data_IF_957403048502
#
_entry.id   IF_957403048502
#
_cell.length_a   1.000
_cell.length_b   1.000
_cell.length_c   1.000
_cell.angle_alpha   90.00
_cell.angle_beta   90.00
_cell.angle_gamma   90.00
#
_symmetry.space_group_name_H-M   'P 1'
#
loop_
_entity.id
_entity.type
_entity.pdbx_description
1 polymer ?
#
# COMPACT_ATOMS: atom_id res chain seq x y z
N UNK A 1 18.05 40.60 -20.81
CA UNK A 1 17.06 41.01 -20.45
C UNK A 1 16.58 39.97 -18.86
N UNK A 2 16.34 40.50 -18.05
CA UNK A 2 16.53 40.14 -16.52
C UNK A 2 14.89 39.62 -16.64
N UNK A 3 14.74 38.15 -16.55
CA UNK A 3 13.51 37.85 -15.75
C UNK A 3 13.52 37.66 -14.51
N UNK A 4 13.96 38.37 -13.23
CA UNK A 4 14.11 38.59 -12.41
C UNK A 4 13.12 39.70 -11.29
N UNK A 5 11.60 39.52 -11.47
CA UNK A 5 11.26 40.54 -10.56
C UNK A 5 9.66 40.67 -10.59
N UNK A 6 8.39 40.06 -9.73
CA UNK A 6 7.41 40.40 -9.57
C UNK A 6 6.97 38.67 -9.63
N UNK A 7 7.26 37.71 -9.12
CA UNK A 7 6.13 36.68 -8.41
C UNK A 7 5.85 36.58 -7.15
N UNK A 8 5.28 38.21 -6.94
CA UNK A 8 4.86 38.12 -5.62
C UNK A 8 3.50 38.57 -5.32
N UNK A 9 2.73 37.59 -4.42
CA UNK A 9 0.85 38.07 -3.74
C UNK A 9 -0.43 38.32 -4.82
N UNK A 10 -0.09 38.23 -5.94
CA UNK A 10 -1.01 37.92 -6.77
C UNK A 10 -1.89 36.59 -7.25
N UNK A 11 -0.96 35.81 -7.57
CA UNK A 11 -1.08 34.45 -8.01
C UNK A 11 -2.08 33.37 -6.85
N UNK A 12 -2.13 34.00 -5.31
CA UNK A 12 -2.75 32.98 -4.79
C UNK A 12 -4.04 33.43 -4.82
N UNK A 13 -4.78 34.86 -5.29
CA UNK A 13 -6.13 34.72 -5.32
C UNK A 13 -6.80 34.56 -7.23
N UNK A 14 -5.92 34.65 -7.98
CA UNK A 14 -6.14 33.93 -9.80
C UNK A 14 -6.32 32.68 -9.55
N UNK A 15 -5.43 31.83 -9.00
CA UNK A 15 -5.93 30.28 -9.39
C UNK A 15 -6.81 29.89 -8.69
N UNK A 16 -7.68 30.36 -7.78
CA UNK A 16 -8.98 29.55 -7.82
C UNK A 16 -10.44 30.30 -8.57
N UNK A 17 -10.33 31.44 -9.33
CA UNK A 17 -10.91 32.19 -10.37
C UNK A 17 -11.28 31.24 -11.88
N UNK A 18 -9.18 30.76 -12.39
CA UNK A 18 -9.42 30.30 -13.39
C UNK A 18 -9.67 28.53 -13.32
N UNK A 19 -9.61 27.95 -12.02
CA UNK A 19 -9.95 26.95 -12.42
C UNK A 19 -11.88 26.71 -12.10
N UNK A 20 -12.39 27.62 -11.55
CA UNK A 20 -13.69 27.63 -11.35
C UNK A 20 -14.04 28.17 -12.53
N UNK A 21 -13.85 29.24 -12.96
CA UNK A 21 -14.14 29.47 -14.23
C UNK A 21 -14.14 28.03 -15.81
N UNK A 22 -12.75 27.14 -15.77
CA UNK A 22 -12.91 25.10 -15.89
C UNK A 22 -13.89 25.12 -15.91
N UNK A 23 -14.27 24.86 -14.90
CA UNK A 23 -15.01 23.89 -14.30
C UNK A 23 -16.40 24.09 -14.69
N UNK A 24 -16.74 25.75 -14.53
CA UNK A 24 -18.11 26.17 -14.82
C UNK A 24 -18.02 25.65 -16.57
N UNK A 25 -17.04 25.89 -17.13
CA UNK A 25 -17.13 25.72 -18.82
C UNK A 25 -17.10 24.86 -19.39
N UNK A 26 -16.97 23.47 -18.67
CA UNK A 26 -16.65 22.16 -18.57
C UNK A 26 -18.02 21.60 -18.64
N UNK A 27 -18.70 22.34 -17.29
CA UNK A 27 -20.53 21.50 -17.08
C UNK A 27 -21.36 22.49 -17.77
N UNK A 28 -21.39 23.49 -18.49
CA UNK A 28 -21.99 24.67 -19.46
C UNK A 28 -21.96 23.03 -20.81
N UNK A 29 -20.58 22.48 -21.45
CA UNK A 29 -19.87 21.90 -22.60
C UNK A 29 -20.91 20.49 -21.96
N UNK A 30 -20.60 20.16 -21.20
CA UNK A 30 -21.23 19.09 -20.65
C UNK A 30 -22.99 18.88 -20.76
N UNK A 31 -23.95 19.90 -20.19
CA UNK A 31 -24.83 20.07 -20.33
C UNK A 31 -25.68 20.52 -21.97
N UNK A 32 -25.02 21.26 -23.00
CA UNK A 32 -24.97 21.00 -24.18
C UNK A 32 -24.62 19.98 -24.71
N UNK A 33 -24.31 18.82 -24.59
CA UNK A 33 -24.26 17.74 -25.36
C UNK A 33 -25.65 17.08 -25.16
N UNK A 34 -25.52 16.50 -27.06
CA UNK A 34 -26.74 15.66 -27.36
C UNK A 34 -26.56 14.28 -27.40
N UNK A 35 -27.57 13.53 -26.55
CA UNK A 35 -27.34 12.53 -26.41
C UNK A 35 -27.26 11.59 -27.63
N UNK A 36 -28.00 12.16 -28.67
CA UNK A 36 -28.38 11.47 -29.90
C UNK A 36 -26.77 11.14 -30.87
N UNK A 37 -25.96 11.68 -30.51
CA UNK A 37 -24.60 12.12 -31.51
C UNK A 37 -24.19 10.58 -31.16
N UNK A 38 -24.70 9.72 -30.07
CA UNK A 38 -23.84 8.48 -30.08
C UNK A 38 -22.56 8.66 -29.40
N UNK A 39 -21.87 9.55 -28.91
CA UNK A 39 -20.88 9.85 -27.76
C UNK A 39 -20.82 9.44 -26.92
N UNK A 40 -19.72 8.97 -26.19
CA UNK A 40 -19.42 8.72 -24.94
C UNK A 40 -18.47 9.30 -23.88
N UNK A 41 -18.38 9.95 -22.99
CA UNK A 41 -17.87 10.34 -22.51
C UNK A 41 -16.80 9.58 -21.46
N UNK A 42 -15.72 9.65 -21.27
CA UNK A 42 -15.22 8.57 -20.14
C UNK A 42 -13.69 9.54 -19.42
N UNK A 43 -14.10 9.57 -18.15
CA UNK A 43 -12.97 10.37 -17.46
C UNK A 43 -12.35 9.24 -16.30
N UNK A 44 -10.97 9.60 -15.80
CA UNK A 44 -10.72 8.99 -14.92
C UNK A 44 -9.94 9.87 -13.83
N UNK A 45 -10.11 9.41 -13.01
CA UNK A 45 -8.83 10.18 -11.45
C UNK A 45 -8.97 9.40 -10.27
N UNK A 46 -7.71 9.25 -9.66
CA UNK A 46 -7.36 8.67 -8.91
C UNK A 46 -7.55 9.58 -7.16
N UNK A 47 -8.37 10.62 -7.40
CA UNK A 47 -8.34 11.61 -6.21
C UNK A 47 -10.36 12.25 -6.14
N UNK A 48 -10.79 11.17 -6.07
CA UNK A 48 -12.94 10.77 -6.47
C UNK A 48 -13.26 11.91 -5.60
N UNK A 49 -12.43 12.31 -4.41
CA UNK A 49 -12.61 13.40 -3.33
C UNK A 49 -12.69 14.55 -3.59
N UNK A 50 -12.15 14.75 -4.80
CA UNK A 50 -11.78 16.40 -5.11
C UNK A 50 -12.53 16.95 -6.09
N UNK A 51 -13.67 16.11 -6.37
CA UNK A 51 -14.29 16.01 -8.11
C UNK A 51 -15.71 17.35 -7.15
N UNK A 52 -15.69 17.94 -8.08
CA UNK A 52 -17.20 18.81 -7.88
C UNK A 52 -18.21 18.13 -8.04
N UNK A 53 -19.06 17.99 -7.30
CA UNK A 53 -20.15 17.45 -6.86
C UNK A 53 -21.07 17.45 -8.08
N UNK A 54 -21.09 18.58 -8.89
CA UNK A 54 -21.78 19.08 -9.76
C UNK A 54 -21.84 17.88 -11.25
N UNK A 55 -20.29 17.73 -10.97
CA UNK A 55 -20.14 16.71 -12.31
C UNK A 55 -20.41 15.53 -12.64
N UNK A 56 -21.20 14.71 -11.23
CA UNK A 56 -21.58 13.52 -10.85
C UNK A 56 -22.75 13.42 -11.11
N UNK A 57 -23.54 14.46 -11.29
CA UNK A 57 -25.00 14.76 -11.94
C UNK A 57 -25.53 14.23 -12.62
N UNK A 58 -27.07 13.46 -12.79
CA UNK A 58 -27.59 12.89 -14.10
C UNK A 58 -27.44 13.52 -15.34
N UNK A 59 -27.00 13.15 -16.27
CA UNK A 59 -26.86 13.94 -17.77
C UNK A 59 -25.20 14.16 -17.61
N UNK A 60 -24.34 14.19 -17.18
CA UNK A 60 -22.92 14.54 -16.68
C UNK A 60 -22.02 12.64 -16.68
N UNK A 61 -21.96 12.91 -16.07
CA UNK A 61 -20.98 11.39 -15.23
C UNK A 61 -21.78 11.16 -14.41
N UNK A 62 -22.50 10.27 -15.06
CA UNK A 62 -23.86 10.10 -13.96
C UNK A 62 -23.55 8.82 -13.83
N UNK A 63 -22.59 7.58 -14.39
CA UNK A 63 -22.04 6.17 -13.82
C UNK A 63 -20.99 6.27 -13.85
N UNK A 64 -20.38 5.81 -12.41
CA UNK A 64 -18.80 5.64 -11.32
C UNK A 64 -18.87 3.92 -11.72
N UNK A 65 -17.38 3.85 -11.96
CA UNK A 65 -16.96 2.30 -12.08
C UNK A 65 -15.98 2.79 -11.21
N UNK A 66 -15.51 1.89 -10.56
CA UNK A 66 -14.77 1.89 -9.27
C UNK A 66 -13.63 0.95 -10.03
N UNK A 67 -12.10 0.81 -10.04
CA UNK A 67 -11.73 0.24 -10.36
C UNK A 67 -10.76 -0.47 -9.38
N UNK A 68 -11.05 -1.62 -8.82
CA UNK A 68 -10.39 -1.92 -7.78
C UNK A 68 -8.96 -2.73 -7.96
N UNK A 69 -8.14 -3.19 -7.58
CA UNK A 69 -7.11 -3.67 -7.56
C UNK A 69 -7.49 -5.54 -7.68
N UNK A 70 -6.68 -5.85 -8.97
CA UNK A 70 -7.00 -7.41 -9.37
C UNK A 70 -6.98 -8.43 -8.31
N UNK A 71 -7.70 -9.20 -8.76
CA UNK A 71 -8.09 -10.65 -8.36
C UNK A 71 -6.70 -11.41 -8.74
N UNK A 72 -6.13 -12.77 -8.55
CA UNK A 72 -5.83 -13.34 -9.24
C UNK A 72 -5.46 -13.73 -10.62
N UNK A 73 -7.09 -13.71 -11.03
CA UNK A 73 -6.72 -14.11 -12.24
C UNK A 73 -7.00 -12.95 -13.32
N UNK A 74 -7.60 -11.85 -12.64
CA UNK A 74 -6.88 -10.25 -13.58
C UNK A 74 -5.74 -9.91 -13.56
N UNK A 75 -4.73 -10.50 -12.05
CA UNK A 75 -3.47 -10.51 -12.36
C UNK A 75 -2.84 -10.98 -13.47
N UNK A 76 -3.29 -12.49 -13.68
CA UNK A 76 -2.37 -13.52 -15.18
C UNK A 76 -3.08 -12.54 -15.93
N UNK A 77 -4.29 -12.11 -16.32
CA UNK A 77 -4.56 -11.60 -17.43
C UNK A 77 -3.63 -10.20 -17.94
N UNK A 78 -3.09 -9.40 -17.20
CA UNK A 78 -2.58 -8.04 -16.81
C UNK A 78 -1.28 -8.50 -17.21
N UNK A 79 -0.48 -9.60 -16.58
CA UNK A 79 0.78 -10.08 -16.92
C UNK A 79 0.78 -10.59 -18.36
N UNK A 80 -0.23 -11.32 -18.77
CA UNK A 80 -0.31 -11.68 -20.32
C UNK A 80 -0.06 -10.80 -21.52
N UNK A 81 -0.94 -9.45 -21.11
CA UNK A 81 -0.47 -8.17 -21.71
C UNK A 81 0.78 -7.72 -21.63
N UNK A 82 1.72 -7.15 -20.40
CA UNK A 82 2.87 -6.88 -20.12
C UNK A 82 4.01 -7.78 -20.81
N UNK A 83 4.08 -8.84 -20.86
CA UNK A 83 5.04 -10.17 -21.22
C UNK A 83 5.85 -10.28 -22.50
N UNK A 84 4.33 -9.75 -23.07
CA UNK A 84 4.03 -10.07 -25.30
C UNK A 84 5.42 -9.57 -25.28
N UNK A 85 6.26 -8.55 -24.52
CA UNK A 85 7.47 -7.98 -25.28
C UNK A 85 8.72 -8.56 -24.68
N UNK A 86 8.63 -9.56 -23.69
CA UNK A 86 9.93 -10.55 -22.77
C UNK A 86 9.94 -11.29 -23.19
N UNK A 87 10.83 -12.25 -23.47
CA UNK A 87 11.16 -13.52 -23.74
C UNK A 87 11.35 -14.28 -22.09
N UNK A 88 10.42 -15.28 -22.36
CA UNK A 88 10.21 -15.92 -21.24
C UNK A 88 10.98 -17.04 -21.22
N UNK A 89 11.35 -18.05 -20.22
CA UNK A 89 11.67 -19.39 -20.43
C UNK A 89 10.32 -20.21 -20.91
N UNK A 90 10.97 -21.34 -21.45
CA UNK A 90 9.82 -22.07 -22.26
C UNK A 90 8.47 -22.35 -21.02
N UNK A 91 9.58 -23.18 -20.15
CA UNK A 91 8.83 -23.57 -18.34
C UNK A 91 8.03 -22.71 -17.98
N UNK A 92 8.06 -21.68 -17.71
CA UNK A 92 7.39 -20.28 -16.79
C UNK A 92 6.24 -20.35 -16.70
N UNK A 93 5.34 -20.51 -16.03
CA UNK A 93 4.32 -20.49 -15.80
C UNK A 93 3.83 -18.44 -15.21
N UNK A 94 2.88 -18.45 -15.85
CA UNK A 94 2.22 -16.78 -15.91
C UNK A 94 1.40 -16.94 -14.22
N UNK A 95 0.96 -17.78 -13.87
CA UNK A 95 -0.04 -18.01 -12.94
C UNK A 95 1.09 -18.18 -11.63
N UNK A 96 2.59 -18.94 -11.84
CA UNK A 96 3.25 -18.81 -10.63
C UNK A 96 3.58 -16.79 -10.06
N UNK A 97 3.79 -16.49 -11.31
CA UNK A 97 4.59 -14.90 -10.97
C UNK A 97 3.09 -14.76 -10.59
N UNK A 98 1.77 -14.66 -11.05
CA UNK A 98 0.32 -13.70 -10.53
C UNK A 98 0.16 -14.17 -8.63
N UNK A 99 0.65 -15.43 -8.41
CA UNK A 99 0.91 -16.04 -7.27
C UNK A 99 2.10 -15.53 -6.31
N UNK A 100 3.01 -14.78 -6.87
CA UNK A 100 3.94 -14.04 -6.08
C UNK A 100 3.55 -12.51 -5.92
N UNK A 101 2.26 -12.16 -6.49
CA UNK A 101 2.17 -10.56 -6.42
C UNK A 101 0.83 -10.10 -5.96
N UNK A 102 0.42 -10.69 -4.53
CA UNK A 102 -1.00 -10.59 -4.41
C UNK A 102 -0.83 -9.11 -3.76
N UNK A 103 -2.23 -8.56 -4.11
CA UNK A 103 -2.39 -7.12 -3.95
C UNK A 103 -1.59 -6.06 -4.57
N UNK A 104 -0.74 -6.69 -5.52
CA UNK A 104 -0.58 -5.56 -6.63
C UNK A 104 -1.22 -4.89 -7.49
N UNK A 105 -1.32 -3.57 -8.29
CA UNK A 105 -2.21 -3.29 -9.45
C UNK A 105 -1.54 -3.13 -10.54
N UNK A 106 -2.31 -2.80 -11.07
CA UNK A 106 -1.42 -3.25 -12.71
C UNK A 106 -0.35 -1.98 -13.34
N UNK A 107 0.09 -1.50 -12.87
CA UNK A 107 0.96 -0.50 -12.73
C UNK A 107 2.38 -1.27 -11.80
N UNK A 108 1.94 -1.81 -10.90
CA UNK A 108 3.03 -2.49 -9.84
C UNK A 108 2.98 -3.99 -11.04
N UNK A 109 2.70 -4.42 -11.60
CA UNK A 109 2.66 -5.57 -12.32
C UNK A 109 3.56 -5.08 -13.59
N UNK A 110 3.19 -3.93 -14.31
CA UNK A 110 3.95 -3.66 -15.46
C UNK A 110 5.54 -3.36 -15.40
N UNK A 111 5.61 -2.68 -13.78
CA UNK A 111 7.07 -2.53 -13.42
C UNK A 111 7.73 -3.67 -13.00
N UNK A 112 7.13 -4.89 -12.23
CA UNK A 112 7.62 -5.76 -11.56
C UNK A 112 7.83 -6.66 -13.42
N UNK A 113 7.40 -6.76 -14.25
CA UNK A 113 7.82 -7.15 -15.87
C UNK A 113 9.07 -6.11 -16.15
N UNK A 114 8.82 -4.94 -16.25
CA UNK A 114 10.13 -4.27 -16.22
C UNK A 114 11.72 -4.60 -15.60
N UNK A 115 11.24 -4.52 -14.14
CA UNK A 115 12.22 -4.52 -13.34
C UNK A 115 13.16 -6.81 -13.90
N UNK A 116 12.13 -7.50 -13.84
CA UNK A 116 12.53 -8.93 -14.27
C UNK A 116 13.27 -8.88 -15.64
N UNK A 117 12.57 -8.15 -16.34
CA UNK A 117 13.74 -7.95 -17.58
C UNK A 117 14.99 -7.27 -17.42
N UNK A 118 15.31 -6.26 -16.97
CA UNK A 118 16.04 -5.48 -16.42
C UNK A 118 17.04 -6.34 -15.25
N UNK A 119 16.77 -7.76 -14.80
CA UNK A 119 17.54 -8.54 -13.84
C UNK A 119 18.02 -9.68 -14.71
N UNK A 120 17.11 -10.06 -16.25
CA UNK A 120 17.64 -10.76 -16.84
C UNK A 120 18.61 -10.36 -17.54
N UNK A 121 18.22 -9.19 -17.76
CA UNK A 121 19.44 -8.47 -19.18
C UNK A 121 20.49 -8.42 -18.12
N UNK A 122 20.51 -8.00 -17.16
CA UNK A 122 22.00 -7.72 -16.17
C UNK A 122 22.98 -9.28 -15.86
N UNK A 123 21.71 -9.93 -15.91
CA UNK A 123 22.68 -11.75 -15.47
C UNK A 123 23.00 -12.08 -17.32
N UNK A 124 22.93 -11.36 -18.22
CA UNK A 124 23.28 -11.81 -19.52
C UNK A 124 22.49 -12.88 -19.64
N UNK A 125 21.43 -13.27 -19.97
CA UNK A 125 20.74 -14.25 -19.64
C UNK A 125 19.91 -14.10 -21.30
N UNK A 126 19.40 -14.72 -21.64
CA UNK A 126 18.42 -14.99 -22.91
C UNK A 126 17.23 -15.04 -22.64
N UNK A 127 16.49 -15.74 -21.37
CA UNK A 127 15.15 -16.30 -21.40
C UNK A 127 15.22 -15.14 -19.37
N UNK A 128 13.86 -14.70 -19.53
CA UNK A 128 13.81 -13.87 -18.00
C UNK A 128 13.46 -15.27 -17.34
N UNK A 129 13.58 -15.81 -16.39
CA UNK A 129 13.37 -17.15 -15.48
C UNK A 129 12.68 -16.41 -14.12
N UNK A 130 11.72 -17.45 -13.43
CA UNK A 130 10.83 -17.06 -12.32
C UNK A 130 11.81 -16.39 -11.00
N UNK A 131 13.05 -16.80 -10.99
CA UNK A 131 14.20 -16.38 -10.20
C UNK A 131 14.06 -14.61 -10.31
N UNK A 132 14.28 -14.41 -11.32
CA UNK A 132 14.18 -13.00 -11.94
C UNK A 132 13.12 -12.07 -11.10
N UNK A 133 12.09 -12.71 -11.59
CA UNK A 133 10.67 -12.09 -10.88
C UNK A 133 11.02 -12.27 -9.52
N UNK A 134 10.99 -13.27 -8.49
CA UNK A 134 11.21 -13.46 -7.40
C UNK A 134 11.71 -12.26 -6.71
N UNK A 135 13.12 -11.70 -7.65
CA UNK A 135 13.98 -10.72 -6.96
C UNK A 135 13.69 -9.56 -7.43
N UNK A 136 12.84 -9.25 -8.56
CA UNK A 136 11.85 -8.54 -8.65
C UNK A 136 11.26 -7.66 -7.88
N UNK A 137 9.91 -8.77 -7.60
CA UNK A 137 9.18 -8.34 -6.03
C UNK A 137 9.72 -8.16 -5.04
N UNK A 138 11.28 -8.81 -5.00
CA UNK A 138 12.20 -8.81 -3.40
C UNK A 138 12.19 -7.28 -3.72
N UNK A 139 12.52 -6.65 -5.16
CA UNK A 139 13.37 -5.35 -5.13
C UNK A 139 12.16 -4.23 -5.03
N UNK A 140 11.31 -4.43 -5.58
CA UNK A 140 9.81 -3.54 -5.30
C UNK A 140 9.71 -3.45 -3.57
N UNK A 141 8.59 -4.45 -3.48
CA UNK A 141 8.73 -4.67 -1.82
C UNK A 141 9.52 -4.10 -0.96
N UNK A 142 10.83 -4.25 -0.90
CA UNK A 142 11.85 -4.01 0.09
C UNK A 142 12.67 -3.35 -0.28
N UNK A 143 12.86 -2.65 -1.27
CA UNK A 143 13.44 -1.42 -1.90
C UNK A 143 14.83 -2.36 -2.72
N UNK A 144 15.52 -1.46 -2.97
CA UNK A 144 17.08 -1.52 -3.03
C UNK A 144 17.63 -1.76 -1.90
N UNK A 145 18.85 -2.76 -2.48
CA UNK A 145 20.10 -3.33 -1.72
C UNK A 145 20.74 -2.11 -1.52
N UNK A 146 21.45 -1.79 0.15
CA UNK A 146 22.39 -0.89 -0.46
C UNK A 146 23.86 -1.49 0.55
N UNK A 147 24.37 -1.96 -0.37
CA UNK A 147 25.85 -2.61 -0.60
C UNK A 147 27.04 -1.96 0.04
N UNK A 148 26.60 -0.46 0.36
CA UNK A 148 27.88 0.41 0.48
C UNK A 148 27.57 1.06 2.44
N UNK A 149 26.24 0.75 2.81
CA UNK A 149 26.28 0.66 3.86
C UNK A 149 26.70 -0.64 5.37
N UNK A 150 28.30 0.07 6.08
CA UNK A 150 28.85 -1.06 6.72
C UNK A 150 28.08 -1.10 7.71
N UNK A 151 27.44 -2.01 8.13
CA UNK A 151 26.99 -2.38 9.58
C UNK A 151 27.86 -2.32 10.35
N UNK A 152 28.10 -2.09 11.68
CA UNK A 152 28.98 -2.58 12.82
C UNK A 152 28.60 -4.08 13.05
N UNK A 153 29.46 -4.90 12.84
CA UNK A 153 29.32 -6.54 13.25
C UNK A 153 28.65 -6.46 15.18
N UNK A 154 28.11 -5.74 16.02
CA UNK A 154 26.79 -6.03 17.09
C UNK A 154 25.86 -5.66 16.08
N UNK A 155 25.66 -4.12 15.03
CA UNK A 155 24.25 -4.12 14.70
C UNK A 155 23.91 -5.29 14.00
N UNK A 156 24.63 -6.10 13.33
CA UNK A 156 24.85 -7.14 12.83
C UNK A 156 23.82 -7.65 13.01
N UNK A 157 24.35 -8.57 14.44
CA UNK A 157 23.76 -9.62 15.30
C UNK A 157 22.78 -9.24 15.67
N UNK A 158 22.44 -8.19 16.22
CA UNK A 158 21.21 -7.48 16.54
C UNK A 158 20.18 -7.51 15.91
N UNK A 159 20.12 -6.83 14.40
CA UNK A 159 19.44 -7.46 13.47
C UNK A 159 19.21 -8.80 12.63
N UNK A 160 19.99 -9.64 13.38
CA UNK A 160 19.63 -10.58 12.50
C UNK A 160 18.69 -11.67 13.70
N UNK A 161 19.07 -10.90 15.34
CA UNK A 161 17.88 -11.61 15.82
C UNK A 161 16.58 -11.18 16.52
N UNK A 162 16.23 -9.94 15.89
CA UNK A 162 15.13 -8.75 15.22
C UNK A 162 14.28 -9.81 14.51
N UNK A 163 14.75 -10.24 13.40
CA UNK A 163 14.76 -10.61 12.03
C UNK A 163 14.44 -12.13 12.50
N UNK A 164 14.99 -12.72 12.90
CA UNK A 164 14.83 -14.17 13.12
C UNK A 164 13.47 -14.33 14.30
N UNK A 165 13.25 -13.33 15.17
CA UNK A 165 12.19 -13.22 16.22
C UNK A 165 10.56 -12.91 15.45
N UNK A 166 10.81 -12.17 14.21
CA UNK A 166 9.82 -12.46 13.63
C UNK A 166 9.18 -13.66 12.59
N UNK A 167 10.56 -14.28 12.57
CA UNK A 167 10.37 -15.26 11.69
C UNK A 167 10.08 -16.61 12.20
N UNK A 168 10.51 -16.62 13.62
CA UNK A 168 10.29 -18.02 14.06
C UNK A 168 8.81 -17.83 15.12
N UNK A 169 7.85 -16.62 15.33
CA UNK A 169 6.77 -16.51 15.85
C UNK A 169 5.86 -16.89 15.03
N UNK A 170 5.96 -16.01 13.28
CA UNK A 170 5.12 -16.52 12.20
C UNK A 170 5.40 -17.89 12.07
N UNK A 171 6.40 -18.79 12.23
CA UNK A 171 5.92 -20.02 11.56
C UNK A 171 5.88 -21.04 13.11
N UNK A 172 5.26 -20.28 13.85
CA UNK A 172 5.15 -21.09 15.07
C UNK A 172 2.99 -20.75 15.56
N UNK A 173 3.08 -19.45 14.77
CA UNK A 173 1.60 -19.43 15.14
C UNK A 173 0.68 -19.92 13.90
N UNK A 174 -0.49 -20.77 14.14
CA UNK A 174 -1.66 -20.77 13.27
C UNK A 174 -2.17 -19.32 12.14
N UNK A 175 -1.95 -19.65 11.15
CA UNK A 175 -2.60 -18.73 10.42
C UNK A 175 -2.33 -17.82 9.68
N UNK A 176 -0.52 -17.57 10.06
CA UNK A 176 0.19 -16.66 10.22
C UNK A 176 0.82 -16.76 8.11
N UNK A 177 1.22 -15.55 7.63
CA UNK A 177 1.61 -15.67 6.60
C UNK A 177 2.86 -16.75 6.53
N UNK A 178 3.06 -17.28 5.28
CA UNK A 178 4.66 -18.42 5.64
C UNK A 178 5.73 -17.03 5.13
N UNK A 179 6.46 -17.20 6.04
CA UNK A 179 7.95 -16.99 5.69
C UNK A 179 8.69 -17.42 4.45
N UNK A 180 9.17 -16.33 3.74
CA UNK A 180 9.74 -16.52 2.34
C UNK A 180 11.20 -16.18 2.39
N UNK A 181 11.46 -15.47 3.44
CA UNK A 181 13.35 -15.30 3.51
C UNK A 181 13.19 -14.55 4.91
N UNK A 182 14.20 -14.38 4.98
CA UNK A 182 14.96 -13.71 6.44
C UNK A 182 16.18 -12.61 5.77
N UNK A 183 16.38 -11.40 5.67
CA UNK A 183 17.45 -10.16 5.23
C UNK A 183 17.88 -9.88 6.13
N UNK A 184 19.35 -9.66 6.50
CA UNK A 184 20.10 -8.46 7.14
C UNK A 184 20.72 -7.66 6.64
N UNK A 185 20.33 -7.55 5.11
CA UNK A 185 21.00 -6.58 4.16
C UNK A 185 20.12 -5.39 4.00
N UNK A 186 20.78 -4.14 4.35
CA UNK A 186 19.81 -3.13 4.46
C UNK A 186 19.52 -2.55 3.14
N UNK A 187 17.63 -2.24 3.07
CA UNK A 187 17.33 -1.90 1.90
C UNK A 187 16.33 -0.41 2.12
N UNK A 188 16.03 -0.10 1.43
CA UNK A 188 15.27 0.89 0.97
C UNK A 188 15.41 2.03 2.03
N UNK A 189 14.56 2.87 2.34
CA UNK A 189 14.99 4.08 3.08
C UNK A 189 14.69 3.84 4.85
N UNK A 190 15.70 3.65 5.97
CA UNK A 190 15.35 3.29 7.33
C UNK A 190 15.47 1.45 7.48
N UNK A 191 15.02 0.68 6.77
CA UNK A 191 15.05 -0.98 6.57
C UNK A 191 16.50 -1.41 7.08
N UNK A 192 16.87 -2.08 8.35
CA UNK A 192 18.16 -2.71 8.74
C UNK A 192 18.41 -4.08 8.22
N UNK A 193 17.25 -4.63 8.10
CA UNK A 193 16.75 -5.88 7.73
C UNK A 193 15.32 -6.16 7.22
N UNK A 194 15.25 -7.26 6.80
CA UNK A 194 13.56 -7.40 6.47
C UNK A 194 13.16 -8.77 6.49
N UNK A 195 11.99 -9.80 7.39
CA UNK A 195 11.24 -10.61 7.04
C UNK A 195 9.97 -10.76 6.07
N UNK A 196 10.89 -11.40 4.66
CA UNK A 196 9.36 -11.27 3.81
C UNK A 196 8.20 -12.79 4.29
N UNK A 197 7.12 -12.29 4.31
CA UNK A 197 6.38 -13.06 4.44
C UNK A 197 5.26 -12.73 3.55
N UNK A 198 4.89 -13.90 2.59
CA UNK A 198 3.69 -14.03 1.69
C UNK A 198 2.18 -14.58 1.77
N UNK A 199 1.13 -13.91 2.05
CA UNK A 199 0.52 -14.28 2.14
C UNK A 199 0.14 -15.58 0.92
N UNK A 200 -0.07 -17.08 0.84
CA UNK A 200 -0.64 -17.17 -0.09
C UNK A 200 -1.87 -17.29 -0.87
N UNK A 201 -2.94 -16.78 -0.62
CA UNK A 201 -4.32 -16.08 -1.26
C UNK A 201 -4.93 -14.98 -0.48
N UNK A 202 -5.42 -13.93 -1.74
CA UNK A 202 -5.93 -13.22 -1.28
C UNK A 202 -6.81 -12.87 -0.30
N UNK A 203 -6.86 -12.17 0.20
CA UNK A 203 -7.54 -12.14 2.09
C UNK A 203 -8.18 -10.79 2.02
N UNK A 204 -9.58 -10.91 1.86
CA UNK A 204 -10.28 -9.85 2.14
C UNK A 204 -10.75 -9.44 3.58
N UNK A 205 -11.07 -10.39 3.98
CA UNK A 205 -11.80 -10.44 5.62
C UNK A 205 -10.60 -11.54 6.60
N UNK A 206 -10.11 -10.67 8.18
CA UNK A 206 -9.51 -10.72 8.82
C UNK A 206 -10.16 -11.10 9.90
N UNK A 207 -10.18 -12.26 11.08
CA UNK A 207 -10.29 -12.35 12.20
C UNK A 207 -9.47 -11.68 13.50
N UNK A 208 -10.07 -11.40 14.96
CA UNK A 208 -9.32 -11.00 15.40
C UNK A 208 -8.07 -11.98 16.15
N UNK A 209 -8.50 -13.35 16.00
CA UNK A 209 -7.14 -13.98 16.09
C UNK A 209 -6.08 -13.65 15.29
N UNK A 210 -6.52 -13.51 13.95
CA UNK A 210 -5.29 -13.22 12.64
C UNK A 210 -5.22 -11.81 12.82
N UNK A 211 -5.66 -10.82 13.51
CA UNK A 211 -5.07 -9.38 13.99
C UNK A 211 -4.04 -9.73 15.12
N UNK A 212 -4.71 -10.69 15.96
CA UNK A 212 -3.40 -10.68 17.35
C UNK A 212 -2.46 -11.80 16.82
N UNK A 213 -2.44 -12.26 15.64
CA UNK A 213 -1.15 -12.95 15.55
C UNK A 213 -0.56 -12.29 14.80
N UNK A 214 -1.12 -11.28 14.03
CA UNK A 214 0.05 -10.20 13.19
C UNK A 214 0.60 -9.28 14.28
N UNK A 215 0.16 -8.70 15.28
CA UNK A 215 0.51 -7.76 16.49
C UNK A 215 1.60 -8.82 17.06
N UNK A 216 1.15 -10.08 17.31
CA UNK A 216 2.28 -11.01 18.04
C UNK A 216 3.84 -11.23 17.09
N UNK A 217 3.30 -11.14 15.79
CA UNK A 217 4.26 -11.60 15.03
C UNK A 217 5.14 -10.45 14.78
N UNK A 218 4.94 -8.78 14.68
CA UNK A 218 5.42 -7.42 14.84
C UNK A 218 6.14 -7.19 16.05
N UNK A 219 5.68 -7.93 17.10
CA UNK A 219 6.46 -8.07 18.17
C UNK A 219 7.51 -9.12 18.63
N UNK A 220 7.57 -9.67 17.53
CA UNK A 220 7.98 -11.34 17.62
C UNK A 220 9.99 -10.38 17.76
N UNK A 221 9.99 -9.48 16.95
CA UNK A 221 11.43 -8.80 16.93
C UNK A 221 12.12 -8.25 18.06
N UNK A 222 11.40 -7.55 18.59
CA UNK A 222 11.53 -6.72 20.10
C UNK A 222 11.79 -7.43 21.25
N UNK A 223 10.87 -9.07 21.28
CA UNK A 223 11.04 -10.16 22.10
C UNK A 223 12.13 -10.84 22.19
N UNK A 224 13.00 -10.68 20.51
CA UNK A 224 13.86 -11.89 20.40
C UNK A 224 15.22 -10.55 21.00
N UNK A 225 15.00 -8.98 20.59
CA UNK A 225 16.08 -8.40 21.13
C UNK A 225 16.52 -8.63 22.75
N UNK A 226 14.95 -8.71 24.05
CA UNK A 226 14.79 -8.33 25.06
C UNK A 226 15.18 -9.71 25.79
N UNK A 227 15.34 -11.05 25.01
CA UNK A 227 15.59 -12.09 25.58
C UNK A 227 17.22 -12.20 25.61
N UNK A 228 17.54 -11.93 24.37
CA UNK A 228 19.29 -12.18 23.88
C UNK A 228 20.52 -10.88 24.43
N UNK A 229 19.90 -9.50 24.27
CA UNK A 229 20.59 -8.44 24.51
C UNK A 229 20.41 -8.08 25.80
N UNK A 230 21.45 -7.19 26.92
CA UNK A 230 21.11 -6.45 27.74
C UNK A 230 20.18 -5.34 27.72
N UNK A 231 20.04 -4.33 26.59
CA UNK A 231 19.36 -3.38 26.03
C UNK A 231 18.97 -3.59 24.58
N UNK A 232 17.79 -3.14 24.86
CA UNK A 232 16.63 -3.21 23.74
C UNK A 232 17.26 -1.32 22.24
N UNK A 233 16.79 -2.27 21.00
CA UNK A 233 17.12 -1.11 20.40
C UNK A 233 16.06 -0.35 19.72
N UNK A 234 16.67 0.59 18.98
CA UNK A 234 15.63 1.91 18.26
C UNK A 234 14.73 0.90 17.12
N UNK A 235 15.42 0.05 16.51
CA UNK A 235 14.91 -1.15 15.08
C UNK A 235 13.45 -1.61 15.44
N UNK A 236 12.81 -1.77 16.55
CA UNK A 236 11.30 -1.95 16.65
C UNK A 236 10.24 -0.62 16.24
N UNK A 237 11.04 0.49 15.88
CA UNK A 237 9.80 1.82 16.08
C UNK A 237 9.05 1.85 14.72
N UNK A 238 8.92 0.75 13.86
CA UNK A 238 8.05 0.86 12.25
C UNK A 238 7.19 -0.64 12.69
N UNK A 239 7.75 -1.25 13.65
CA UNK A 239 6.94 -3.16 13.75
C UNK A 239 5.75 -2.40 15.12
N UNK A 240 6.20 -1.33 16.32
CA UNK A 240 5.59 -1.03 17.00
C UNK A 240 4.43 0.06 16.62
N UNK A 241 4.71 1.17 15.74
CA UNK A 241 4.09 1.44 15.33
C UNK A 241 2.97 1.12 14.51
N UNK A 242 2.75 -0.56 13.80
CA UNK A 242 2.04 -0.70 13.14
C UNK A 242 1.17 -2.40 13.91
N UNK A 243 1.70 -2.89 15.20
CA UNK A 243 1.04 -2.81 15.98
C UNK A 243 0.28 -2.48 17.13
N UNK A 244 0.55 -0.85 17.19
CA UNK A 244 -0.11 -0.34 17.62
C UNK A 244 -1.43 0.61 17.16
N UNK A 245 -1.05 0.52 15.20
CA UNK A 245 -2.65 0.62 14.65
C UNK A 245 -3.23 -0.17 14.49
N UNK A 246 -3.07 -1.43 14.63
CA UNK A 246 -3.67 -2.85 14.38
C UNK A 246 -4.52 -2.82 15.89
N UNK A 247 -4.16 -2.67 16.73
CA UNK A 247 -4.86 -3.10 17.62
C UNK A 247 -5.57 -1.59 18.35
N UNK A 248 -5.49 -0.34 17.62
CA UNK A 248 -6.63 0.69 18.03
C UNK A 248 -6.89 0.47 16.82
N UNK A 249 -6.86 0.08 15.90
CA UNK A 249 -8.32 -0.28 14.60
C UNK A 249 -9.44 -1.64 14.68
N UNK A 250 -8.77 -2.29 16.02
CA UNK A 250 -9.52 -3.54 16.29
C UNK A 250 -10.21 -2.95 17.41
N UNK A 251 -10.21 -2.02 17.98
CA UNK A 251 -10.83 -1.14 19.15
C UNK A 251 -11.63 -0.20 18.75
N UNK A 252 -11.56 0.51 17.49
CA UNK A 252 -12.13 1.66 17.41
C UNK A 252 -12.82 1.52 15.92
N UNK A 253 -12.34 0.62 15.16
CA UNK A 253 -12.86 0.64 13.87
C UNK A 253 -14.04 -0.70 13.66
N UNK A 254 -13.14 -1.84 14.26
CA UNK A 254 -13.70 -3.26 14.02
C UNK A 254 -14.73 -3.42 14.87
N UNK A 255 -14.67 -3.15 16.23
CA UNK A 255 -15.57 -3.73 17.12
C UNK A 255 -15.47 -4.62 18.34
N UNK A 256 -14.00 -4.90 17.99
CA UNK A 256 -13.86 -6.02 18.41
C UNK A 256 -13.21 -6.86 19.85
N UNK A 257 -13.85 -5.38 20.82
CA UNK A 257 -13.39 -5.92 21.92
C UNK A 257 -15.21 -5.64 23.23
N UNK A 258 -15.05 -6.51 24.18
CA UNK A 258 -16.16 -6.66 24.46
C UNK A 258 -16.63 -5.33 25.47
N UNK A 259 -15.62 -4.65 26.30
CA UNK A 259 -15.92 -3.65 26.64
C UNK A 259 -16.71 -2.38 26.11
N UNK A 260 -16.17 -2.22 24.94
CA UNK A 260 -16.51 -1.82 24.04
C UNK A 260 -17.80 -1.87 22.92
N UNK A 261 -18.21 -2.67 22.84
CA UNK A 261 -18.92 -3.92 22.27
C UNK A 261 -19.21 -3.47 20.76
N UNK A 262 -20.14 -3.65 19.39
CA UNK A 262 -20.05 -3.40 18.43
C UNK A 262 -20.18 -1.83 17.87
N UNK A 263 -19.22 -1.46 18.04
CA UNK A 263 -19.50 0.36 17.50
C UNK A 263 -18.70 0.58 17.28
N UNK A 264 -18.28 1.64 15.68
CA UNK A 264 -17.05 2.25 15.54
C UNK A 264 -17.11 3.12 15.97
N UNK A 265 -16.11 3.37 16.87
CA UNK A 265 -15.40 5.45 17.04
C UNK A 265 -15.02 5.97 16.03
N UNK A 266 -14.31 5.68 14.83
CA UNK A 266 -13.59 5.98 14.06
C UNK A 266 -14.44 5.99 12.74
N UNK A 267 -15.11 6.81 12.10
CA UNK A 267 -15.29 7.14 10.66
C UNK A 267 -13.71 6.76 9.73
N UNK A 268 -14.29 5.56 8.53
CA UNK A 268 -13.35 5.74 8.05
C UNK A 268 -13.31 7.11 7.08
N UNK A 269 -12.68 7.74 6.25
CA UNK A 269 -12.64 8.90 5.79
C UNK A 269 -13.78 8.15 4.00
N UNK A 270 -14.87 8.88 4.05
CA UNK A 270 -15.72 8.22 2.98
C UNK A 270 -14.90 7.61 1.71
N UNK A 271 -14.61 6.46 1.17
CA UNK A 271 -13.73 6.93 0.55
C UNK A 271 -14.25 6.63 -1.07
N UNK A 272 -15.32 6.96 -0.75
CA UNK A 272 -16.28 7.33 -2.27
C UNK A 272 -16.88 9.08 -1.93
N UNK A 273 -16.94 9.87 -3.23
CA UNK A 273 -17.77 10.86 -2.76
C UNK A 273 -18.55 12.14 -1.99
N UNK A 274 -18.30 13.21 -1.55
CA UNK A 274 -19.06 13.76 -1.19
C UNK A 274 -19.19 13.99 0.09
N UNK A 275 -18.28 13.72 1.05
CA UNK A 275 -17.89 14.87 1.96
C UNK A 275 -17.01 15.57 2.55
N UNK A 276 -16.92 17.52 2.80
CA UNK A 276 -15.76 18.13 2.69
C UNK A 276 -14.93 17.14 3.71
N UNK A 277 -13.39 17.05 3.74
CA UNK A 277 -12.79 16.63 4.13
C UNK A 277 -12.14 17.37 5.63
N UNK A 278 -13.08 17.85 7.08
CA UNK A 278 -13.03 18.20 7.93
C UNK A 278 -11.73 17.77 8.49
N UNK A 279 -10.32 18.44 8.90
CA UNK A 279 -9.60 17.75 9.07
C UNK A 279 -9.93 16.90 10.51
N UNK A 280 -9.65 15.59 10.93
CA UNK A 280 -10.32 14.17 11.53
C UNK A 280 -9.87 14.53 13.05
N UNK A 281 -9.50 15.55 13.70
CA UNK A 281 -8.87 16.00 15.23
C UNK A 281 -9.90 16.72 15.36
N UNK A 282 -11.26 17.22 14.47
CA UNK A 282 -11.77 17.79 15.33
C UNK A 282 -13.31 17.01 16.16
N UNK A 283 -13.19 16.05 15.66
CA UNK A 283 -14.67 15.48 16.31
C UNK A 283 -14.47 13.76 16.99
N UNK A 284 -13.97 14.07 17.78
CA UNK A 284 -14.05 12.81 18.61
C UNK A 284 -15.66 12.11 19.21
N UNK A 285 -16.07 11.46 18.54
CA UNK A 285 -17.64 10.86 18.48
C UNK A 285 -17.89 10.27 20.30
N UNK A 286 -17.06 10.18 20.69
CA UNK A 286 -16.99 9.53 22.20
C UNK A 286 -16.61 10.59 23.21
N UNK A 287 -17.60 9.93 24.24
CA UNK A 287 -16.57 11.14 25.61
C UNK A 287 -15.48 10.34 26.72
N UNK A 288 -15.42 11.38 27.73
CA UNK A 288 -14.16 11.10 28.06
C UNK A 288 -13.76 9.50 29.00
N UNK A 289 -14.87 9.05 29.35
CA UNK A 289 -15.19 7.83 29.88
C UNK A 289 -14.64 6.46 28.85
N UNK A 290 -15.28 6.64 27.36
CA UNK A 290 -14.96 5.78 26.42
C UNK A 290 -13.54 6.27 25.99
N UNK A 291 -12.82 7.19 25.94
CA UNK A 291 -11.31 7.30 25.78
C UNK A 291 -10.33 6.35 26.92
N UNK A 292 -10.64 7.15 27.68
CA UNK A 292 -9.68 6.26 29.04
C UNK A 292 -9.86 4.41 28.38
N UNK A 293 -11.29 4.02 28.03
CA UNK A 293 -11.21 2.62 28.06
C UNK A 293 -10.86 2.33 26.16
N UNK A 294 -9.97 3.13 25.60
CA UNK A 294 -9.62 2.69 24.53
C UNK A 294 -8.59 2.83 24.64
N UNK A 295 -7.24 3.38 25.60
CA UNK A 295 -6.63 3.51 25.90
C UNK A 295 -6.03 2.63 26.88
#
# INVERSE_FOLDING_TARGET
>A
RDWSADVCSSDLLGGHDEKEQTLNQLLAELDGFDPSSGIVLLAATNRPEILDPALLRAGRFDRQVLVDRPDKKGRVDILKVHLRKVRLDPGLDVEEIAALTPGFTGADLANLVNEAAVLGTRRGAEFVTIEDFTRAVERIVAGLEKRNRLLNPHEREVIAYHEMGHALVAMALPGTDRVHKISIIPRGIGALGYTIQRPTEDRFLMSSAELENKITVLLGGRAAESIVFPHVSTGAADDLSKATDIANSMVTRFGMTEELGQLAYEAEPPLFLGAPSVPNWQQRRYGEATATKID
#
